data_IF_427081687949
#
_entry.id   IF_427081687949
#
_cell.length_a   1.000
_cell.length_b   1.000
_cell.length_c   1.000
_cell.angle_alpha   90.00
_cell.angle_beta   90.00
_cell.angle_gamma   90.00
#
_symmetry.space_group_name_H-M   'P 1'
#
loop_
_entity.id
_entity.type
_entity.pdbx_description
1 polymer ?
#
# COMPACT_ATOMS: atom_id res chain seq x y z
N UNK A 1 3.91 22.59 15.66
CA UNK A 1 5.09 21.99 14.82
C UNK A 1 4.76 20.68 14.11
N UNK A 2 4.57 20.99 12.36
CA UNK A 2 4.18 19.43 12.36
C UNK A 2 5.49 18.74 11.62
N UNK A 3 5.87 18.14 12.54
CA UNK A 3 6.86 17.01 12.71
C UNK A 3 6.35 16.53 11.34
N UNK A 4 7.26 16.79 10.24
CA UNK A 4 7.81 15.94 9.15
C UNK A 4 8.17 14.72 9.37
N UNK A 5 7.47 13.45 9.65
CA UNK A 5 8.14 12.44 9.80
C UNK A 5 8.91 12.09 8.49
N UNK A 6 10.13 11.22 8.84
CA UNK A 6 10.88 11.37 7.62
C UNK A 6 10.84 9.23 7.49
N UNK A 7 9.57 9.47 6.49
CA UNK A 7 9.75 8.09 6.22
C UNK A 7 10.47 7.50 5.42
N UNK A 8 11.64 7.93 5.34
CA UNK A 8 12.85 7.48 4.38
C UNK A 8 13.75 6.38 5.03
N UNK A 9 13.71 6.13 6.02
CA UNK A 9 14.69 5.59 6.79
C UNK A 9 13.41 4.70 7.86
N UNK A 10 12.13 4.50 7.93
CA UNK A 10 10.83 3.49 8.34
C UNK A 10 11.21 2.11 7.63
N UNK A 11 11.16 1.35 8.37
CA UNK A 11 10.95 -0.29 8.04
C UNK A 11 9.80 -0.40 7.25
N UNK A 12 9.11 -1.27 6.19
CA UNK A 12 7.94 -1.92 5.52
C UNK A 12 7.01 -1.68 6.79
N UNK A 13 7.21 -2.25 8.16
CA UNK A 13 5.93 -2.51 8.65
C UNK A 13 6.03 -0.98 9.79
N UNK A 14 6.99 -0.41 10.18
CA UNK A 14 6.47 0.85 10.19
C UNK A 14 5.68 2.10 9.83
N UNK A 15 6.27 1.91 8.05
CA UNK A 15 5.47 2.69 7.45
C UNK A 15 4.02 2.66 6.92
N UNK A 16 3.88 1.00 6.95
CA UNK A 16 2.40 0.39 7.06
C UNK A 16 1.72 0.65 7.69
N UNK A 17 1.94 0.81 8.91
CA UNK A 17 1.32 1.56 10.43
C UNK A 17 1.05 2.87 9.83
N UNK A 18 2.16 3.48 9.63
CA UNK A 18 2.17 5.03 9.32
C UNK A 18 1.20 5.82 8.27
N UNK A 19 1.10 4.80 7.25
CA UNK A 19 0.26 4.83 6.08
C UNK A 19 -1.21 4.63 6.46
N UNK A 20 -1.49 3.29 7.43
CA UNK A 20 -2.61 2.77 7.76
C UNK A 20 -3.83 3.72 9.37
N UNK A 21 -2.42 3.93 9.82
CA UNK A 21 -3.03 4.42 10.84
C UNK A 21 -2.88 5.84 11.28
N UNK A 22 -1.92 6.58 10.82
CA UNK A 22 -2.29 8.08 11.10
C UNK A 22 -2.65 8.81 9.99
N UNK A 23 -3.86 9.25 10.70
CA UNK A 23 -4.88 10.17 10.11
C UNK A 23 -4.60 11.70 9.44
N UNK A 24 -2.74 12.01 9.62
CA UNK A 24 -2.27 12.55 8.34
C UNK A 24 -1.88 11.59 7.14
N UNK A 25 -1.86 10.77 7.18
CA UNK A 25 -1.77 9.75 6.02
C UNK A 25 -2.77 9.86 4.53
N UNK A 26 -2.78 9.54 3.68
CA UNK A 26 -3.49 9.33 2.56
C UNK A 26 -4.39 8.09 3.24
N UNK A 27 -5.88 8.13 3.56
CA UNK A 27 -6.56 7.34 4.03
C UNK A 27 -6.71 5.77 2.53
N UNK A 28 -7.21 6.55 1.36
CA UNK A 28 -7.22 5.66 0.45
C UNK A 28 -6.02 4.94 0.11
N UNK A 29 -4.71 5.77 0.29
CA UNK A 29 -3.44 4.87 0.89
C UNK A 29 -3.14 3.47 1.42
N UNK A 30 -4.09 4.16 2.59
CA UNK A 30 -3.93 3.50 3.76
C UNK A 30 -4.59 1.93 3.58
N UNK A 31 -6.16 1.66 2.50
CA UNK A 31 -6.94 0.92 2.42
C UNK A 31 -5.75 0.49 1.37
N UNK A 32 -5.50 1.00 0.34
CA UNK A 32 -4.45 0.14 -0.73
C UNK A 32 -3.63 -0.89 -0.08
N UNK A 33 -2.81 -0.22 0.71
CA UNK A 33 -2.07 -0.95 1.69
C UNK A 33 -2.53 -2.33 2.53
N UNK A 34 -3.34 -2.06 3.59
CA UNK A 34 -4.02 -3.14 3.86
C UNK A 34 -4.71 -4.24 3.36
N UNK A 35 -5.77 -4.19 1.73
CA UNK A 35 -5.99 -5.20 1.21
C UNK A 35 -4.73 -5.69 -0.01
N UNK A 36 -3.27 -4.99 0.48
CA UNK A 36 -2.33 -5.29 -0.53
C UNK A 36 -1.42 -6.50 0.55
N UNK A 37 -1.31 -5.88 1.95
CA UNK A 37 -1.14 -6.86 3.32
C UNK A 37 -2.22 -8.19 3.18
N UNK A 38 -3.21 -8.46 2.85
CA UNK A 38 -4.07 -8.91 3.02
C UNK A 38 -3.80 -10.51 1.60
N UNK A 39 -2.98 -9.64 0.87
CA UNK A 39 -2.91 -10.53 -0.14
C UNK A 39 -1.71 -11.31 -0.30
N UNK A 40 -0.64 -10.75 -0.04
CA UNK A 40 1.04 -11.14 -0.04
C UNK A 40 1.59 -10.85 1.18
N UNK A 41 0.64 -10.52 2.22
CA UNK A 41 1.18 -10.71 3.75
C UNK A 41 2.82 -9.69 3.65
N UNK A 42 3.61 -10.33 4.81
CA UNK A 42 4.49 -9.62 4.61
C UNK A 42 6.01 -9.25 3.58
N UNK A 43 5.32 -9.55 2.68
CA UNK A 43 5.81 -9.48 1.15
C UNK A 43 5.72 -7.98 0.35
N UNK A 44 4.75 -7.52 1.12
CA UNK A 44 4.74 -6.40 0.98
C UNK A 44 5.71 -4.86 1.34
N UNK A 45 5.83 -5.73 2.90
CA UNK A 45 6.86 -4.86 3.48
C UNK A 45 7.96 -4.23 2.70
N UNK A 46 8.70 -4.90 2.32
CA UNK A 46 10.12 -4.55 1.27
C UNK A 46 9.92 -4.26 0.23
N UNK A 47 8.19 -4.53 -0.53
CA UNK A 47 8.32 -3.51 -1.57
C UNK A 47 7.50 -1.71 -0.93
N UNK A 48 7.11 -1.63 0.01
CA UNK A 48 7.22 -0.29 0.11
C UNK A 48 8.08 0.66 0.62
N UNK A 49 9.29 -0.62 1.56
CA UNK A 49 10.16 -0.08 1.68
C UNK A 49 11.51 0.82 0.28
N UNK A 50 10.94 0.18 -0.63
CA UNK A 50 11.49 -0.11 -2.37
C UNK A 50 10.60 1.11 -2.28
N UNK A 51 9.13 1.56 -2.28
CA UNK A 51 8.25 2.55 -3.08
C UNK A 51 8.87 3.78 -2.20
N UNK A 52 9.10 3.71 -1.07
CA UNK A 52 9.53 5.21 -0.50
C UNK A 52 11.48 5.66 -1.13
N UNK A 53 12.41 4.78 -0.87
CA UNK A 53 13.30 4.58 -1.88
C UNK A 53 13.69 5.08 -2.95
N UNK A 54 12.65 4.41 -4.01
CA UNK A 54 12.51 5.18 -5.32
C UNK A 54 10.87 6.24 -5.57
N UNK A 55 10.26 6.32 -4.37
CA UNK A 55 9.51 7.64 -4.70
C UNK A 55 8.54 7.06 -5.81
N UNK A 56 8.04 5.77 -5.41
CA UNK A 56 7.35 5.11 -5.80
C UNK A 56 5.69 5.02 -4.95
N UNK A 57 5.00 4.48 -5.05
CA UNK A 57 3.89 3.71 -4.52
C UNK A 57 2.94 2.65 -5.20
N UNK A 58 2.52 1.95 -4.24
CA UNK A 58 1.94 0.51 -4.29
C UNK A 58 0.51 1.32 -4.99
N UNK A 59 0.22 0.10 -5.83
CA UNK A 59 -1.41 0.13 -6.47
C UNK A 59 -1.62 -1.16 -6.27
N UNK A 60 -2.96 -1.45 -6.52
CA UNK A 60 -3.43 -2.46 -6.54
C UNK A 60 -4.26 -2.45 -7.79
N UNK A 61 -3.89 -3.18 -8.77
CA UNK A 61 -4.23 -3.41 -10.22
C UNK A 61 -5.37 -4.64 -10.57
N UNK A 62 -6.56 -4.35 -10.38
CA UNK A 62 -7.69 -5.09 -10.78
C UNK A 62 -7.79 -5.78 -12.25
N UNK A 63 -7.60 -6.68 -12.25
CA UNK A 63 -8.22 -7.91 -13.35
C UNK A 63 -9.76 -6.92 -13.79
N UNK A 64 -10.08 -5.96 -15.15
CA UNK A 64 -10.70 -5.40 -15.58
C UNK A 64 -12.70 -5.89 -15.55
N UNK A 65 -11.87 -7.83 -16.06
CA UNK A 65 -13.00 -8.29 -16.60
C UNK A 65 -14.24 -9.08 -16.02
N UNK A 66 -13.16 -9.10 -14.63
CA UNK A 66 -13.92 -9.94 -12.91
C UNK A 66 -14.61 -8.87 -12.33
N UNK A 67 -13.77 -7.74 -11.81
CA UNK A 67 -14.47 -6.08 -11.68
C UNK A 67 -15.94 -5.90 -12.41
N UNK A 68 -15.70 -5.48 -13.57
CA UNK A 68 -17.15 -5.19 -14.34
C UNK A 68 -17.80 -6.28 -14.15
N UNK A 69 -18.22 -7.91 -13.81
CA UNK A 69 -18.89 -8.50 -13.69
C UNK A 69 -19.47 -8.76 -12.10
N UNK A 70 -18.77 -7.75 -11.40
CA UNK A 70 -19.01 -8.01 -9.78
C UNK A 70 -18.78 -8.88 -8.92
N UNK A 71 -18.14 -9.73 -9.54
CA UNK A 71 -17.33 -10.65 -9.08
C UNK A 71 -16.62 -10.26 -7.36
N UNK A 72 -16.97 -10.78 -6.28
CA UNK A 72 -16.94 -10.40 -4.98
C UNK A 72 -15.34 -11.09 -4.73
N UNK A 73 -14.80 -11.87 -5.57
CA UNK A 73 -13.17 -12.13 -5.23
C UNK A 73 -12.54 -11.87 -6.82
N UNK A 74 -12.31 -10.20 -7.19
CA UNK A 74 -11.71 -10.03 -7.99
C UNK A 74 -10.30 -9.59 -7.44
N UNK A 75 -9.21 -10.73 -8.76
CA UNK A 75 -8.33 -10.99 -8.08
C UNK A 75 -7.44 -9.36 -8.69
N UNK A 76 -6.35 -9.21 -7.96
CA UNK A 76 -6.16 -8.30 -7.97
C UNK A 76 -4.09 -8.57 -7.99
N UNK A 77 -3.25 -7.35 -8.52
CA UNK A 77 -2.57 -7.73 -8.55
C UNK A 77 -1.29 -6.07 -8.21
N UNK A 78 -1.03 -6.76 -6.81
CA UNK A 78 0.18 -5.75 -6.11
C UNK A 78 0.68 -5.40 -6.96
N UNK A 79 1.52 -3.81 -7.63
CA UNK A 79 1.84 -3.23 -8.38
C UNK A 79 2.76 -2.10 -7.58
N UNK A 80 4.49 -1.87 -8.28
CA UNK A 80 5.07 -0.39 -7.95
C UNK A 80 4.64 0.08 -8.82
N UNK A 81 4.36 1.38 -8.75
CA UNK A 81 3.82 2.63 -9.88
C UNK A 81 4.86 3.72 -9.36
#
# INVERSE_FOLDING_TARGET
>A
MSEMIDTSRMKGEDLFRYYTLSDAADRDYGQTLQAAHVEIGDTLFPMLEQCEREGRRIRLKYDNPLWEAGALDCPFKVVME
#
